data_IF_905238883374
#
_entry.id   IF_905238883374
#
_cell.length_a   1.000
_cell.length_b   1.000
_cell.length_c   1.000
_cell.angle_alpha   90.00
_cell.angle_beta   90.00
_cell.angle_gamma   90.00
#
_symmetry.space_group_name_H-M   'P 1'
#
loop_
_entity.id
_entity.type
_entity.pdbx_description
1 polymer ?
#
# COMPACT_ATOMS: atom_id res chain seq x y z
N UNK A 1 -3.05 17.28 13.50
CA UNK A 1 -3.47 15.72 13.57
C UNK A 1 -3.73 15.51 12.17
N UNK A 2 -3.24 14.08 12.08
CA UNK A 2 -3.34 13.55 10.65
C UNK A 2 -4.23 13.73 9.98
N UNK A 3 -4.48 14.18 8.73
CA UNK A 3 -5.65 14.00 8.45
C UNK A 3 -5.87 12.41 7.47
N UNK A 4 -7.09 12.41 7.96
CA UNK A 4 -7.38 10.81 7.36
C UNK A 4 -7.54 10.59 5.31
N UNK A 5 -6.96 9.89 4.75
CA UNK A 5 -7.02 9.64 3.40
C UNK A 5 -8.67 9.30 2.95
N UNK A 6 -9.15 10.14 2.39
CA UNK A 6 -10.13 10.07 1.84
C UNK A 6 -10.09 9.16 0.43
N UNK A 7 -11.25 8.04 0.61
CA UNK A 7 -10.53 7.55 -0.35
C UNK A 7 -12.23 7.71 -1.49
N UNK A 8 -11.50 8.08 -2.83
CA UNK A 8 -12.50 8.26 -3.84
C UNK A 8 -13.49 7.19 -4.51
N UNK A 9 -15.21 7.15 -4.70
CA UNK A 9 -16.05 6.79 -4.76
C UNK A 9 -15.90 5.92 -5.60
N UNK A 10 -15.20 5.48 -6.35
CA UNK A 10 -14.68 4.63 -7.82
C UNK A 10 -14.37 3.44 -6.89
N UNK A 11 -13.66 3.78 -5.63
CA UNK A 11 -12.69 2.40 -4.83
C UNK A 11 -13.53 1.87 -4.27
N UNK A 12 -14.63 2.78 -3.32
CA UNK A 12 -15.83 1.68 -2.57
C UNK A 12 -16.93 0.74 -3.49
N UNK A 13 -17.15 1.13 -4.61
CA UNK A 13 -17.64 0.43 -5.96
C UNK A 13 -16.83 -0.16 -6.80
N UNK A 14 -15.84 -0.84 -6.09
CA UNK A 14 -14.63 -1.82 -6.95
C UNK A 14 -14.68 -3.34 -6.11
N UNK A 15 -15.56 -3.96 -5.59
CA UNK A 15 -15.48 -4.99 -5.03
C UNK A 15 -15.90 -5.83 -6.35
N UNK A 16 -15.53 -7.43 -6.10
CA UNK A 16 -15.21 -8.17 -7.04
C UNK A 16 -16.40 -8.67 -7.57
N UNK A 17 -17.62 -8.56 -6.61
CA UNK A 17 -19.39 -8.97 -7.08
C UNK A 17 -19.75 -7.81 -8.06
N UNK A 18 -19.63 -6.84 -7.85
CA UNK A 18 -20.25 -5.31 -8.27
C UNK A 18 -19.15 -5.07 -9.52
N UNK A 19 -18.21 -5.47 -9.85
CA UNK A 19 -17.28 -5.45 -10.88
C UNK A 19 -18.13 -7.15 -11.77
N UNK A 20 -18.09 -7.82 -11.41
CA UNK A 20 -18.80 -8.75 -12.16
C UNK A 20 -19.73 -8.53 -12.63
N UNK A 21 -20.88 -7.98 -11.67
CA UNK A 21 -22.04 -7.93 -12.25
C UNK A 21 -22.72 -7.00 -12.79
N UNK A 22 -21.52 -6.09 -13.36
CA UNK A 22 -21.32 -4.85 -14.26
C UNK A 22 -20.47 -5.59 -15.71
N UNK A 23 -19.88 -6.72 -15.59
CA UNK A 23 -19.45 -7.41 -16.77
C UNK A 23 -20.89 -8.10 -17.51
N UNK A 24 -21.31 -8.93 -16.42
CA UNK A 24 -22.24 -10.12 -16.98
C UNK A 24 -23.83 -8.77 -17.44
N UNK A 25 -23.65 -7.72 -17.15
CA UNK A 25 -24.87 -6.95 -17.82
C UNK A 25 -24.47 -6.48 -19.20
N UNK A 26 -23.13 -6.34 -19.74
CA UNK A 26 -23.02 -6.06 -20.57
C UNK A 26 -22.72 -7.45 -21.87
N UNK A 27 -23.36 -8.39 -21.22
CA UNK A 27 -23.49 -10.03 -22.44
C UNK A 27 -24.84 -9.66 -22.42
N UNK A 28 -24.97 -10.81 -23.70
CA UNK A 28 -26.73 -10.79 -23.98
C UNK A 28 -27.73 -11.20 -23.24
N UNK A 29 -28.98 -10.63 -23.16
CA UNK A 29 -29.72 -11.35 -22.13
C UNK A 29 -29.93 -12.47 -21.98
N UNK A 30 -29.23 -13.60 -23.12
CA UNK A 30 -30.03 -15.52 -22.63
C UNK A 30 -28.97 -16.08 -21.94
N UNK A 31 -27.76 -15.42 -21.42
CA UNK A 31 -26.45 -15.56 -21.11
C UNK A 31 -26.67 -15.93 -19.22
N UNK A 32 -26.52 -17.13 -18.64
CA UNK A 32 -26.77 -17.19 -16.98
C UNK A 32 -25.44 -16.32 -16.24
N UNK A 33 -26.01 -16.18 -15.50
CA UNK A 33 -24.69 -15.55 -14.26
C UNK A 33 -24.95 -16.15 -12.76
N UNK A 34 -25.40 -17.03 -13.25
CA UNK A 34 -25.55 -18.22 -12.11
C UNK A 34 -23.83 -18.60 -11.67
N UNK A 35 -23.64 -18.53 -10.37
CA UNK A 35 -22.02 -19.48 -10.35
C UNK A 35 -22.01 -20.89 -10.21
N UNK A 36 -20.82 -21.07 -10.58
CA UNK A 36 -20.73 -22.66 -11.79
C UNK A 36 -21.14 -22.58 -13.29
N UNK A 37 -22.15 -21.41 -13.86
CA UNK A 37 -21.85 -21.10 -15.39
C UNK A 37 -21.11 -21.19 -15.98
N UNK A 38 -20.43 -21.13 -16.89
CA UNK A 38 -19.01 -20.97 -17.78
C UNK A 38 -18.90 -19.46 -17.65
N UNK A 39 -19.52 -18.55 -18.25
CA UNK A 39 -19.89 -17.04 -18.38
C UNK A 39 -19.33 -16.31 -16.97
N UNK A 40 -19.70 -16.71 -15.63
CA UNK A 40 -19.81 -16.30 -14.28
C UNK A 40 -18.03 -16.78 -13.97
N UNK A 41 -18.05 -17.98 -14.07
CA UNK A 41 -16.43 -18.77 -14.07
C UNK A 41 -15.72 -18.25 -14.45
N UNK A 42 -15.28 -17.49 -16.14
CA UNK A 42 -14.58 -17.63 -16.59
C UNK A 42 -14.72 -15.56 -16.54
N UNK A 43 -15.92 -14.47 -15.85
CA UNK A 43 -15.33 -13.18 -15.56
C UNK A 43 -15.08 -13.06 -14.24
N UNK A 44 -15.03 -14.18 -12.93
CA UNK A 44 -14.86 -13.87 -11.80
C UNK A 44 -13.87 -13.68 -11.30
N UNK A 45 -12.36 -13.90 -11.93
CA UNK A 45 -11.03 -13.85 -11.80
C UNK A 45 -10.91 -12.70 -11.93
N UNK A 46 -11.21 -12.20 -13.26
CA UNK A 46 -10.93 -11.15 -14.08
C UNK A 46 -11.16 -9.95 -13.02
N UNK A 47 -12.57 -9.92 -12.40
CA UNK A 47 -13.26 -8.97 -11.65
C UNK A 47 -12.52 -8.47 -10.70
N UNK A 48 -12.03 -9.88 -9.79
CA UNK A 48 -11.41 -10.20 -8.51
C UNK A 48 -9.57 -9.09 -9.11
N UNK A 49 -9.04 -9.19 -10.14
CA UNK A 49 -7.91 -9.12 -10.68
C UNK A 49 -7.98 -7.17 -10.69
N UNK A 50 -9.00 -6.94 -11.06
CA UNK A 50 -9.53 -5.31 -11.52
C UNK A 50 -10.15 -5.35 -10.00
N UNK A 51 -10.79 -5.44 -9.20
CA UNK A 51 -11.06 -5.33 -8.13
C UNK A 51 -9.60 -4.70 -7.08
N UNK A 52 -8.86 -5.80 -7.31
CA UNK A 52 -7.46 -6.09 -6.64
C UNK A 52 -6.78 -4.19 -6.85
N UNK A 53 -6.98 -4.31 -8.67
CA UNK A 53 -6.16 -3.06 -9.10
C UNK A 53 -6.69 -1.65 -8.98
N UNK A 54 -7.70 -1.77 -8.75
CA UNK A 54 -8.47 -0.62 -7.83
C UNK A 54 -8.59 -0.02 -6.33
N UNK A 55 -8.64 -0.98 -5.72
CA UNK A 55 -8.38 -0.75 -4.07
C UNK A 55 -7.21 -0.90 -3.60
N UNK A 56 -6.38 -1.33 -4.14
CA UNK A 56 -4.98 -1.42 -3.65
C UNK A 56 -3.61 -0.42 -4.54
N UNK A 57 -3.66 -0.63 -5.68
CA UNK A 57 -2.69 -0.23 -6.72
C UNK A 57 -3.15 1.23 -6.50
N UNK A 58 -4.16 1.05 -7.14
CA UNK A 58 -4.79 2.66 -7.56
C UNK A 58 -4.93 3.71 -6.32
N UNK A 59 -5.36 3.25 -5.23
CA UNK A 59 -5.25 4.01 -3.46
C UNK A 59 -4.54 3.83 -3.21
N UNK A 60 -3.24 3.25 -3.41
CA UNK A 60 -1.98 3.23 -3.12
C UNK A 60 -0.77 4.66 -3.92
N UNK A 61 -1.27 4.21 -5.46
CA UNK A 61 -0.83 5.39 -6.38
C UNK A 61 -1.29 6.53 -6.01
N UNK A 62 -2.72 6.75 -5.24
CA UNK A 62 -3.10 8.25 -5.18
C UNK A 62 -2.72 8.80 -3.68
N UNK A 63 -2.37 7.89 -2.92
CA UNK A 63 -1.78 8.91 -1.78
C UNK A 63 -0.09 8.88 -1.98
N UNK A 64 0.37 8.00 -3.13
CA UNK A 64 1.74 8.74 -3.00
C UNK A 64 1.52 9.85 -4.00
N UNK A 65 0.93 10.90 -4.20
CA UNK A 65 0.90 11.50 -5.00
C UNK A 65 0.91 13.15 -4.25
N UNK A 66 0.71 12.41 -2.83
CA UNK A 66 0.19 13.39 -1.64
C UNK A 66 1.84 13.58 -0.95
N UNK A 67 2.37 14.13 -0.69
CA UNK A 67 3.29 13.95 0.56
C UNK A 67 3.81 13.79 2.20
N UNK A 68 2.45 14.15 2.12
CA UNK A 68 2.05 13.83 3.22
C UNK A 68 1.68 12.35 4.16
N UNK A 69 0.72 11.39 2.69
CA UNK A 69 1.17 10.29 2.25
C UNK A 69 1.63 9.21 2.38
N UNK A 70 2.50 10.13 1.26
CA UNK A 70 4.05 9.46 0.58
C UNK A 70 4.35 8.94 1.67
N UNK A 71 5.69 7.29 1.12
CA UNK A 71 6.68 7.19 2.50
C UNK A 71 7.85 6.44 1.20
N UNK A 72 9.09 6.28 2.25
CA UNK A 72 9.90 5.85 1.81
C UNK A 72 10.86 6.61 0.52
N UNK A 73 11.25 6.49 -0.62
CA UNK A 73 11.70 7.03 -1.92
C UNK A 73 11.13 7.88 -2.53
N UNK A 74 9.53 7.70 -2.28
CA UNK A 74 8.31 8.47 -2.95
C UNK A 74 8.53 9.97 -2.62
N UNK A 75 8.67 9.91 -1.10
CA UNK A 75 8.41 10.79 -0.19
C UNK A 75 9.72 11.89 -0.61
N UNK A 76 10.99 11.13 -1.05
CA UNK A 76 11.67 11.63 -1.13
C UNK A 76 12.12 12.24 -2.39
N UNK A 77 10.98 12.26 -3.17
CA UNK A 77 11.32 12.46 -4.34
C UNK A 77 10.46 13.56 -4.59
N UNK A 78 9.01 13.96 -3.22
CA UNK A 78 8.44 15.29 -3.35
C UNK A 78 9.56 16.05 -2.71
N UNK A 79 10.25 15.36 -1.94
CA UNK A 79 11.54 16.29 -1.13
C UNK A 79 12.13 17.05 -2.24
N UNK A 80 12.93 16.15 -3.09
CA UNK A 80 13.51 16.81 -4.57
C UNK A 80 12.86 17.75 -5.24
N UNK A 81 11.42 17.69 -5.26
CA UNK A 81 10.86 19.01 -6.04
C UNK A 81 10.64 19.78 -5.02
N UNK A 82 10.65 19.55 -3.81
CA UNK A 82 10.82 21.10 -2.86
C UNK A 82 12.02 21.60 -2.48
N UNK A 83 13.03 21.07 -3.52
CA UNK A 83 14.25 21.62 -2.97
C UNK A 83 15.01 20.87 -1.53
N UNK A 84 14.11 20.17 -0.88
CA UNK A 84 14.65 19.64 0.19
C UNK A 84 15.13 18.37 0.70
N UNK A 85 16.86 17.88 1.29
CA UNK A 85 16.75 16.46 1.24
C UNK A 85 16.51 16.15 2.40
N UNK A 86 16.43 15.12 2.70
CA UNK A 86 16.23 13.96 3.88
C UNK A 86 17.44 13.75 4.46
N UNK A 87 17.73 13.87 5.76
CA UNK A 87 18.98 13.82 6.56
C UNK A 87 18.99 12.23 6.66
N UNK A 88 20.32 11.94 6.51
CA UNK A 88 20.74 10.57 6.43
C UNK A 88 20.45 10.18 7.86
N UNK A 89 20.32 8.94 7.66
CA UNK A 89 20.58 8.29 9.16
C UNK A 89 22.03 8.23 10.00
N UNK A 90 22.31 8.78 10.93
CA UNK A 90 23.88 8.87 11.86
C UNK A 90 23.61 7.50 13.02
N UNK A 91 24.77 7.18 13.11
CA UNK A 91 24.58 5.85 14.37
C UNK A 91 24.39 6.74 15.78
N UNK A 92 23.67 5.58 16.50
CA UNK A 92 23.28 6.56 18.03
C UNK A 92 24.97 6.20 17.92
N UNK A 93 25.62 7.16 19.26
CA UNK A 93 26.46 6.98 20.55
C UNK A 93 25.90 7.36 21.36
N UNK A 94 26.62 6.56 22.15
CA UNK A 94 25.97 7.17 24.03
C UNK A 94 27.15 6.58 25.38
N UNK A 95 27.17 7.10 26.15
CA UNK A 95 27.81 6.39 26.98
C UNK A 95 27.45 5.36 27.77
N UNK A 96 28.25 4.13 28.84
CA UNK A 96 27.52 3.47 29.20
C UNK A 96 28.65 2.89 30.29
N UNK A 97 28.08 3.49 31.52
CA UNK A 97 28.74 3.13 32.82
C UNK A 97 28.64 1.48 33.18
N UNK A 98 29.73 0.94 33.19
CA UNK A 98 29.72 -0.07 33.88
C UNK A 98 30.95 -0.42 34.92
N UNK A 99 30.18 -0.92 35.92
CA UNK A 99 30.36 -1.30 37.11
C UNK A 99 30.63 -2.88 37.27
N UNK A 100 31.94 -3.14 37.78
CA UNK A 100 32.80 -4.53 38.57
C UNK A 100 33.70 -4.85 38.67
N UNK A 101 34.29 -6.17 39.26
CA UNK A 101 35.50 -6.02 39.67
C UNK A 101 37.44 -5.61 39.16
N UNK A 102 37.89 -5.21 39.58
CA UNK A 102 38.80 -4.10 39.00
C UNK A 102 39.82 -5.19 38.39
N UNK A 103 40.08 -4.82 37.13
CA UNK A 103 40.64 -5.70 36.35
C UNK A 103 39.80 -6.95 35.51
N UNK A 104 38.81 -6.65 35.21
CA UNK A 104 37.63 -7.28 34.55
C UNK A 104 38.08 -6.30 33.33
N UNK A 105 38.66 -7.07 32.03
CA UNK A 105 38.44 -6.97 30.53
C UNK A 105 36.84 -6.97 29.64
N UNK A 106 36.78 -6.08 29.03
CA UNK A 106 35.26 -6.20 28.52
C UNK A 106 35.71 -5.80 26.93
N UNK A 107 35.21 -7.32 26.59
CA UNK A 107 35.83 -7.04 24.72
C UNK A 107 34.77 -6.21 24.06
N UNK A 108 35.24 -5.83 22.67
CA UNK A 108 34.99 -4.59 21.87
C UNK A 108 33.97 -6.04 21.59
N UNK A 109 32.34 -5.25 21.27
CA UNK A 109 31.02 -5.65 20.92
C UNK A 109 30.49 -6.65 21.93
N UNK A 110 30.61 -6.29 23.12
CA UNK A 110 29.59 -7.03 24.22
C UNK A 110 28.41 -6.05 24.43
#
# INVERSE_FOLDING_TARGET
MAEEFITPEFVDNSDPDTIQSRMMNNLPVDISDMPADFPYDFTMPTAIEISRLIQYNLTRTLMLMFPMWAWGEWLDLHGVSAKVTRKQASRASGHVTVTGIAGTIIEEGT
#
